data_IF_094219596259
#
_entry.id   IF_094219596259
#
_cell.length_a   1.000
_cell.length_b   1.000
_cell.length_c   1.000
_cell.angle_alpha   90.00
_cell.angle_beta   90.00
_cell.angle_gamma   90.00
#
_symmetry.space_group_name_H-M   'P 1'
#
loop_
_entity.id
_entity.type
_entity.pdbx_description
1 polymer ?
#
# COMPACT_ATOMS: atom_id res chain seq x y z
N UNK A 1 45.29 -23.32 -22.48
CA UNK A 1 45.05 -21.77 -21.48
C UNK A 1 43.54 -21.38 -22.23
N UNK A 2 43.15 -20.65 -22.83
CA UNK A 2 42.51 -19.63 -23.64
C UNK A 2 40.82 -21.08 -23.52
N UNK A 3 40.61 -22.16 -24.10
CA UNK A 3 39.47 -22.82 -23.58
C UNK A 3 39.31 -23.22 -22.02
N UNK A 4 39.84 -22.57 -20.96
CA UNK A 4 39.76 -22.77 -19.91
C UNK A 4 38.63 -21.43 -19.41
N UNK A 5 39.53 -20.61 -19.73
CA UNK A 5 38.72 -18.88 -19.81
C UNK A 5 37.94 -19.06 -20.11
N UNK A 6 37.43 -20.04 -21.44
CA UNK A 6 35.59 -19.53 -21.96
C UNK A 6 34.69 -20.27 -20.76
N UNK A 7 35.25 -21.32 -20.65
CA UNK A 7 34.37 -22.65 -19.93
C UNK A 7 34.17 -21.62 -18.43
N UNK A 8 35.33 -20.95 -17.86
CA UNK A 8 34.53 -20.45 -16.75
C UNK A 8 33.70 -19.44 -17.02
N UNK A 9 33.65 -18.37 -17.74
CA UNK A 9 32.68 -17.56 -18.03
C UNK A 9 31.13 -17.90 -18.54
N UNK A 10 31.27 -18.69 -18.77
CA UNK A 10 29.69 -19.19 -19.48
C UNK A 10 29.41 -20.07 -17.91
N UNK A 11 30.47 -21.01 -16.95
CA UNK A 11 29.59 -21.32 -15.73
C UNK A 11 29.61 -19.93 -14.89
N UNK A 12 30.10 -19.05 -14.84
CA UNK A 12 29.54 -17.59 -13.97
C UNK A 12 28.33 -17.28 -14.23
N UNK A 13 27.89 -17.22 -16.11
CA UNK A 13 26.90 -16.76 -16.41
C UNK A 13 25.70 -17.36 -16.39
N UNK A 14 25.87 -19.01 -15.65
CA UNK A 14 24.33 -19.82 -15.54
C UNK A 14 24.41 -19.23 -13.68
N UNK A 15 25.17 -18.92 -13.06
CA UNK A 15 24.96 -18.27 -11.84
C UNK A 15 24.44 -17.02 -11.82
N UNK A 16 24.66 -15.93 -12.43
CA UNK A 16 24.26 -14.62 -13.05
C UNK A 16 22.56 -14.91 -12.91
N UNK A 17 22.40 -15.58 -13.91
CA UNK A 17 21.09 -15.97 -13.95
C UNK A 17 19.86 -16.19 -12.74
N UNK A 18 19.66 -16.25 -11.26
CA UNK A 18 19.14 -16.91 -10.55
C UNK A 18 18.92 -15.45 -9.87
N UNK A 19 19.54 -14.16 -10.07
CA UNK A 19 19.67 -12.56 -9.61
C UNK A 19 19.02 -11.63 -10.36
N UNK A 20 17.55 -12.14 -11.36
CA UNK A 20 16.86 -11.65 -11.84
C UNK A 20 15.68 -11.17 -10.40
N UNK A 21 15.75 -10.21 -10.25
CA UNK A 21 14.65 -9.15 -9.89
C UNK A 21 13.71 -9.35 -8.46
N UNK A 22 14.87 -9.09 -7.65
CA UNK A 22 14.21 -8.35 -6.62
C UNK A 22 14.10 -6.87 -6.59
N UNK A 23 13.18 -6.75 -7.00
CA UNK A 23 12.51 -5.25 -6.85
C UNK A 23 11.85 -4.99 -5.65
N UNK A 24 12.64 -3.98 -4.90
CA UNK A 24 12.02 -3.04 -3.88
C UNK A 24 10.83 -2.53 -4.29
N UNK A 25 9.99 -3.08 -3.90
CA UNK A 25 8.78 -2.46 -3.37
C UNK A 25 8.05 -2.99 -1.91
N UNK A 26 9.49 -2.75 -0.62
CA UNK A 26 8.88 -2.78 0.76
C UNK A 26 7.87 -1.39 0.85
N UNK A 27 6.77 -2.19 0.86
CA UNK A 27 5.24 -1.31 0.93
C UNK A 27 4.46 -2.98 1.62
N UNK A 28 4.81 -3.26 2.98
CA UNK A 28 4.37 -3.21 4.06
C UNK A 28 3.34 -5.16 3.99
N UNK A 29 3.99 -5.71 3.35
CA UNK A 29 3.38 -7.41 3.01
C UNK A 29 3.91 -8.37 4.09
N UNK A 30 3.67 -8.31 5.05
CA UNK A 30 3.62 -9.61 6.76
C UNK A 30 2.96 -10.59 6.08
N UNK A 31 3.56 -11.93 5.77
CA UNK A 31 2.66 -13.00 5.87
C UNK A 31 3.09 -13.75 7.44
N UNK A 32 2.01 -14.15 7.66
CA UNK A 32 1.32 -14.68 9.40
C UNK A 32 0.95 -16.14 8.84
N UNK A 33 0.96 -17.30 10.61
CA UNK A 33 0.51 -18.31 10.26
C UNK A 33 -1.14 -18.74 10.12
N UNK A 34 -1.27 -19.50 9.50
CA UNK A 34 -2.74 -19.90 9.31
C UNK A 34 -3.70 -19.44 10.67
N UNK A 35 -3.18 -19.67 11.32
CA UNK A 35 -3.90 -19.21 12.63
C UNK A 35 -3.85 -17.74 13.40
N UNK A 36 -3.14 -16.94 12.63
CA UNK A 36 -3.33 -15.52 12.98
C UNK A 36 -3.91 -14.69 12.17
N UNK A 37 -4.27 -13.45 12.32
CA UNK A 37 -5.22 -12.45 11.83
C UNK A 37 -3.92 -11.95 10.75
N UNK A 38 -4.11 -11.83 9.41
CA UNK A 38 -3.70 -11.11 8.55
C UNK A 38 -4.06 -9.45 8.13
N UNK A 39 -3.05 -8.77 8.16
CA UNK A 39 -3.18 -7.47 8.12
C UNK A 39 -3.34 -6.42 7.31
N UNK A 40 -3.96 -6.24 6.46
CA UNK A 40 -3.95 -5.58 5.23
C UNK A 40 -3.68 -3.87 5.33
N UNK A 41 -2.82 -3.42 4.75
CA UNK A 41 -2.39 -1.89 5.03
C UNK A 41 -3.66 -0.90 3.85
N UNK A 42 -3.51 0.35 4.18
CA UNK A 42 -4.11 1.11 3.07
C UNK A 42 -2.73 1.80 2.59
N UNK A 43 -2.96 2.99 1.75
CA UNK A 43 -1.80 3.55 0.73
C UNK A 43 -1.51 4.54 1.18
N UNK A 44 -1.48 4.86 2.75
CA UNK A 44 -0.50 5.26 3.69
C UNK A 44 0.50 4.28 4.93
N UNK A 45 -0.27 2.99 4.59
CA UNK A 45 0.96 1.91 5.38
C UNK A 45 0.00 1.63 6.74
N UNK A 46 -1.09 2.46 6.70
CA UNK A 46 -1.92 2.31 8.41
C UNK A 46 -2.66 1.04 7.85
N UNK A 47 -3.06 0.71 8.93
CA UNK A 47 -3.96 -0.61 9.16
C UNK A 47 -5.60 -0.46 8.67
N UNK A 48 -5.89 -1.29 7.50
CA UNK A 48 -7.39 -0.84 6.56
C UNK A 48 -8.04 -1.78 7.09
N UNK A 49 -7.64 -3.46 6.81
CA UNK A 49 -8.28 -4.63 6.80
C UNK A 49 -7.55 -5.73 8.18
N UNK A 50 -8.39 -6.40 8.66
CA UNK A 50 -8.05 -7.43 9.56
C UNK A 50 -8.72 -8.68 9.11
N UNK A 51 -8.06 -9.71 8.53
CA UNK A 51 -8.52 -10.95 8.50
C UNK A 51 -8.34 -12.07 8.66
N UNK A 52 -9.24 -12.93 9.52
CA UNK A 52 -8.54 -14.44 10.09
C UNK A 52 -9.36 -15.26 9.55
N UNK A 53 -8.37 -16.28 8.91
CA UNK A 53 -9.13 -17.57 8.13
C UNK A 53 -9.87 -18.45 9.43
N UNK A 54 -11.18 -18.80 8.66
CA UNK A 54 -11.75 -19.87 9.35
C UNK A 54 -11.92 -21.42 9.27
N UNK A 55 -11.35 -21.48 7.78
CA UNK A 55 -11.14 -23.05 7.62
C UNK A 55 -9.29 -23.16 7.95
N UNK A 56 -9.84 -24.55 8.65
CA UNK A 56 -8.60 -24.68 9.40
C UNK A 56 -8.47 -26.19 8.80
N UNK A 57 -8.44 -26.37 7.77
CA UNK A 57 -7.84 -27.78 7.37
C UNK A 57 -7.80 -27.39 5.93
N UNK A 58 -6.61 -27.00 5.60
CA UNK A 58 -6.23 -26.91 4.13
C UNK A 58 -5.40 -28.12 3.52
N UNK A 59 -5.39 -29.15 3.42
CA UNK A 59 -5.06 -30.19 2.68
C UNK A 59 -4.75 -30.18 2.00
N UNK A 60 -4.61 -29.32 0.91
CA UNK A 60 -4.06 -28.84 -0.65
C UNK A 60 -3.45 -30.26 -1.42
N UNK A 61 -3.21 -30.01 -2.65
CA UNK A 61 -2.66 -31.08 -3.38
C UNK A 61 -2.60 -30.80 -5.10
N UNK A 62 -1.68 -30.62 -6.20
CA UNK A 62 -1.75 -30.35 -7.60
C UNK A 62 -3.26 -31.47 -7.91
N UNK A 63 -3.37 -32.60 -7.46
CA UNK A 63 -4.68 -33.42 -7.83
C UNK A 63 -5.94 -33.21 -7.16
N UNK A 64 -5.59 -32.75 -6.03
CA UNK A 64 -7.19 -32.57 -5.15
C UNK A 64 -6.67 -30.95 -4.91
N UNK A 65 -6.66 -29.78 -5.57
CA UNK A 65 -6.77 -28.67 -4.82
C UNK A 65 -8.07 -28.18 -4.42
N UNK A 66 -7.73 -27.34 -3.25
CA UNK A 66 -8.59 -26.70 -2.33
C UNK A 66 -9.08 -25.92 -3.02
N UNK A 67 -10.48 -25.54 -3.56
CA UNK A 67 -11.57 -24.57 -4.62
C UNK A 67 -11.96 -23.14 -3.39
N UNK A 68 -11.96 -23.47 -2.08
CA UNK A 68 -12.88 -22.75 -1.54
C UNK A 68 -12.22 -22.86 0.01
N UNK A 69 -11.92 -21.13 0.42
CA UNK A 69 -12.40 -21.53 2.24
C UNK A 69 -12.67 -20.12 2.43
N UNK A 70 -13.35 -20.13 3.83
CA UNK A 70 -13.79 -19.18 4.64
C UNK A 70 -12.90 -18.07 5.26
N UNK A 71 -13.34 -17.03 5.10
CA UNK A 71 -12.66 -15.97 5.88
C UNK A 71 -13.72 -14.83 6.58
N UNK A 72 -13.25 -14.37 7.68
CA UNK A 72 -13.88 -13.44 8.23
C UNK A 72 -12.49 -11.95 7.79
N UNK A 73 -13.40 -10.91 7.56
CA UNK A 73 -12.68 -9.70 6.93
C UNK A 73 -13.56 -8.49 8.01
N UNK A 74 -12.79 -8.02 8.86
CA UNK A 74 -13.04 -6.75 9.55
C UNK A 74 -12.46 -5.44 9.69
N UNK A 75 -13.03 -4.30 9.42
CA UNK A 75 -12.91 -2.94 8.86
C UNK A 75 -11.82 -2.80 10.76
N UNK A 76 -10.48 -2.69 10.39
CA UNK A 76 -10.09 -1.96 11.58
C UNK A 76 -9.33 -0.23 11.03
N UNK A 77 -9.54 -0.01 10.51
CA UNK A 77 -9.41 1.54 9.90
C UNK A 77 -10.52 2.64 10.75
N UNK A 78 -10.03 3.71 10.70
CA UNK A 78 -10.78 4.86 11.33
C UNK A 78 -12.18 5.50 10.79
N UNK A 79 -11.78 4.84 9.83
CA UNK A 79 -13.15 5.17 8.32
C UNK A 79 -13.72 3.64 7.96
N UNK A 80 -15.14 4.21 7.75
CA UNK A 80 -16.34 3.41 6.65
C UNK A 80 -15.54 3.42 5.27
N UNK A 81 -16.20 2.18 4.44
CA UNK A 81 -16.13 1.73 3.44
C UNK A 81 -16.95 1.87 2.60
N UNK A 82 -17.21 2.52 1.52
CA UNK A 82 -18.62 2.09 0.66
C UNK A 82 -17.90 1.04 -0.77
N UNK A 83 -16.61 0.65 -0.56
CA UNK A 83 -16.49 -0.89 -1.24
C UNK A 83 -15.02 -1.39 -1.03
N UNK A 84 -15.03 -2.63 -0.51
CA UNK A 84 -13.45 -2.95 -0.52
C UNK A 84 -13.58 -3.92 -0.64
N UNK A 85 -12.42 -4.75 -1.16
CA UNK A 85 -11.38 -5.52 -2.10
C UNK A 85 -10.53 -6.06 -1.99
N UNK A 86 -10.06 -6.99 -2.03
CA UNK A 86 -8.77 -7.09 -1.89
C UNK A 86 -8.31 -9.41 -2.23
N UNK A 87 -6.80 -9.26 -1.66
CA UNK A 87 -6.76 -10.36 -2.53
C UNK A 87 -5.75 -11.45 -1.11
N UNK A 88 -6.19 -12.55 -1.11
CA UNK A 88 -5.61 -13.54 0.03
C UNK A 88 -4.54 -14.26 -0.69
N UNK A 89 -3.64 -14.51 -0.34
CA UNK A 89 -2.56 -15.21 -0.66
C UNK A 89 -2.20 -16.46 0.37
N UNK A 90 -2.13 -17.55 -0.34
CA UNK A 90 -1.84 -18.78 0.39
C UNK A 90 -0.27 -19.13 0.39
N UNK A 91 0.97 -19.29 0.77
CA UNK A 91 2.15 -20.02 0.43
C UNK A 91 2.81 -21.19 1.58
N UNK A 92 3.22 -22.14 0.80
CA UNK A 92 3.41 -23.83 1.11
C UNK A 92 5.08 -22.96 2.37
N UNK A 93 5.21 -23.77 3.03
CA UNK A 93 6.51 -23.97 3.97
C UNK A 93 7.60 -23.26 3.22
N UNK A 94 7.92 -23.36 2.59
CA UNK A 94 8.94 -22.88 1.43
C UNK A 94 9.05 -21.16 1.16
N UNK A 95 7.68 -21.06 1.55
CA UNK A 95 7.28 -19.64 1.31
C UNK A 95 7.16 -19.42 -0.40
N UNK A 96 6.29 -20.56 -1.30
CA UNK A 96 6.35 -20.82 -2.12
C UNK A 96 4.82 -20.07 -2.15
N UNK A 97 4.46 -19.52 -3.30
CA UNK A 97 2.78 -19.16 -3.53
C UNK A 97 2.02 -19.98 -4.08
N UNK A 98 0.88 -20.71 -3.36
CA UNK A 98 0.82 -21.81 -4.33
C UNK A 98 -1.01 -21.80 -3.99
N UNK A 99 -1.16 -20.85 -3.92
CA UNK A 99 -3.22 -20.56 -4.13
C UNK A 99 -3.30 -18.83 -4.10
N UNK A 100 -4.19 -18.00 -4.63
CA UNK A 100 -4.57 -17.05 -4.43
C UNK A 100 -6.02 -16.87 -4.60
N UNK A 101 -7.06 -16.56 -3.92
CA UNK A 101 -8.37 -15.99 -3.72
C UNK A 101 -8.84 -14.12 -3.72
N UNK A 102 -9.85 -13.62 -4.00
CA UNK A 102 -10.03 -12.64 -4.21
C UNK A 102 -11.23 -12.68 -3.05
N UNK A 103 -11.65 -11.25 -2.43
CA UNK A 103 -12.66 -10.94 -1.44
C UNK A 103 -13.45 -9.48 -1.91
N UNK A 104 -14.63 -9.50 -1.53
CA UNK A 104 -15.66 -8.40 -1.73
C UNK A 104 -16.41 -8.33 -0.90
N UNK A 105 -16.32 -6.40 -0.54
CA UNK A 105 -18.06 -5.95 0.25
C UNK A 105 -17.79 -4.85 -0.28
N UNK A 106 -19.58 -4.83 -0.06
CA UNK A 106 -20.07 -3.24 -1.32
C UNK A 106 -20.22 -2.52 0.01
N UNK A 107 -20.33 -2.78 1.49
CA UNK A 107 -20.22 -1.85 2.74
C UNK A 107 -19.47 -2.18 3.75
N UNK A 108 -18.48 -1.97 4.13
CA UNK A 108 -17.98 -2.43 5.82
C UNK A 108 -17.55 -0.80 6.46
N UNK A 109 -18.48 -0.42 7.53
CA UNK A 109 -18.48 0.11 8.57
C UNK A 109 -17.44 -0.32 9.80
N UNK A 110 -16.91 0.98 10.61
CA UNK A 110 -15.64 0.88 11.13
C UNK A 110 -16.47 -0.27 12.17
N UNK A 111 -14.92 -1.05 12.00
CA UNK A 111 -15.18 -2.20 13.58
C UNK A 111 -16.13 -3.54 12.48
N UNK A 112 -16.87 -3.38 12.07
CA UNK A 112 -18.05 -3.96 10.96
C UNK A 112 -16.83 -5.31 10.10
N UNK A 113 -17.48 -5.95 10.59
CA UNK A 113 -16.97 -8.11 10.29
C UNK A 113 -17.96 -8.03 9.10
N UNK A 114 -17.48 -8.90 8.09
CA UNK A 114 -18.32 -9.62 7.59
C UNK A 114 -17.54 -11.34 7.19
N UNK A 115 -18.28 -11.88 6.74
CA UNK A 115 -17.63 -13.66 6.36
C UNK A 115 -18.00 -13.42 4.99
N UNK A 116 -17.20 -14.23 4.22
CA UNK A 116 -16.72 -14.56 2.91
C UNK A 116 -16.54 -15.64 2.80
N UNK A 117 -16.61 -16.65 1.62
CA UNK A 117 -15.81 -17.24 0.53
C UNK A 117 -14.82 -16.33 -0.45
N UNK A 118 -13.65 -17.31 -0.40
CA UNK A 118 -12.87 -17.15 -1.51
C UNK A 118 -13.03 -17.39 -3.23
N UNK A 119 -13.72 -16.10 -3.83
CA UNK A 119 -13.86 -17.19 -5.44
C UNK A 119 -13.40 -17.26 -6.02
N UNK A 120 -12.94 -18.24 -7.16
CA UNK A 120 -11.52 -18.58 -7.97
C UNK A 120 -10.13 -19.08 -7.20
N UNK A 121 -10.31 -19.33 -5.61
CA UNK A 121 -9.08 -20.06 -5.04
C UNK A 121 -9.01 -21.48 -5.35
N UNK A 122 -7.70 -21.76 -6.01
CA UNK A 122 -7.42 -23.16 -6.30
C UNK A 122 -6.06 -23.00 -5.22
N UNK A 123 -5.95 -23.58 -4.02
CA UNK A 123 -4.76 -24.15 -3.05
C UNK A 123 -4.16 -25.64 -3.74
N UNK A 124 -3.48 -25.45 -4.42
CA UNK A 124 -2.22 -26.45 -5.20
C UNK A 124 -1.70 -27.44 -3.77
N UNK A 125 -0.98 -26.60 -2.69
CA UNK A 125 -0.65 -27.29 -2.26
C UNK A 125 -0.71 -27.11 -0.50
N UNK A 126 0.19 -27.64 0.32
CA UNK A 126 -0.22 -27.97 1.91
C UNK A 126 0.29 -26.44 2.14
N UNK A 127 -0.78 -25.34 2.62
CA UNK A 127 0.12 -23.85 3.08
C UNK A 127 0.19 -24.49 4.53
N UNK A 128 1.31 -23.04 4.63
CA UNK A 128 2.12 -22.78 6.25
C UNK A 128 1.93 -21.55 6.76
N UNK A 129 1.52 -20.27 5.62
CA UNK A 129 1.46 -19.22 5.90
C UNK A 129 0.85 -18.52 4.88
N UNK A 130 -0.27 -17.06 4.85
CA UNK A 130 -1.16 -16.43 4.26
C UNK A 130 -0.62 -15.43 4.58
N UNK A 131 -1.63 -14.56 3.42
CA UNK A 131 -1.33 -12.83 3.93
C UNK A 131 -2.37 -12.16 3.18
N UNK A 132 -2.99 -11.08 3.62
CA UNK A 132 -4.16 -10.46 2.99
C UNK A 132 -3.24 -8.92 2.10
N UNK A 133 -3.84 -8.71 1.16
CA UNK A 133 -3.58 -7.59 0.52
C UNK A 133 -4.74 -7.08 0.01
N UNK A 134 -5.28 -5.28 0.36
CA UNK A 134 -6.71 -5.17 0.25
C UNK A 134 -6.07 -4.03 -1.32
N UNK A 135 -6.86 -4.37 -2.10
CA UNK A 135 -7.08 -3.80 -3.83
C UNK A 135 -7.33 -2.48 -3.56
N UNK A 136 -8.98 -2.29 -3.02
CA UNK A 136 -9.37 -1.22 -3.22
C UNK A 136 -10.09 -1.07 -2.20
N UNK A 137 -10.07 0.13 -1.59
CA UNK A 137 -10.18 1.24 -0.42
C UNK A 137 -11.35 2.14 -0.50
N UNK A 138 -12.34 1.96 -1.23
CA UNK A 138 -12.91 3.60 -1.57
C UNK A 138 -14.00 3.77 -0.16
N UNK A 139 -13.02 4.88 0.45
CA UNK A 139 -14.30 5.58 1.89
C UNK A 139 -15.73 6.15 1.32
N UNK A 140 -16.13 5.71 2.21
CA UNK A 140 -17.75 6.02 2.18
C UNK A 140 -17.44 7.91 2.39
N UNK A 141 -17.85 8.57 1.49
CA UNK A 141 -18.18 9.78 1.62
C UNK A 141 -20.03 10.45 1.61
N UNK A 142 -20.20 10.97 3.06
CA UNK A 142 -21.34 11.00 3.52
C UNK A 142 -21.61 12.32 2.58
N UNK A 143 -23.14 12.03 1.70
CA UNK A 143 -23.42 13.46 0.88
C UNK A 143 -23.84 14.44 1.67
N UNK A 144 -23.27 15.57 0.99
CA UNK A 144 -22.94 17.16 2.32
C UNK A 144 -22.11 17.26 2.46
N UNK A 145 -21.32 16.41 3.07
CA UNK A 145 -20.04 16.49 3.95
C UNK A 145 -18.78 17.31 3.05
N UNK A 146 -19.31 18.93 3.51
CA UNK A 146 -18.15 19.40 3.06
C UNK A 146 -16.62 18.62 2.94
N UNK A 147 -16.15 18.38 2.01
CA UNK A 147 -14.85 17.47 1.98
C UNK A 147 -14.02 19.33 2.06
N UNK A 148 -13.46 19.27 3.45
CA UNK A 148 -12.19 19.98 3.41
C UNK A 148 -11.80 20.87 2.16
N UNK A 149 -11.77 21.44 1.77
CA UNK A 149 -10.47 21.68 0.98
C UNK A 149 -9.31 21.33 1.12
N UNK A 150 -8.63 20.63 0.76
CA UNK A 150 -7.21 20.06 0.89
C UNK A 150 -6.66 21.50 0.98
N UNK A 151 -6.46 21.94 2.43
CA UNK A 151 -5.90 22.79 2.73
C UNK A 151 -4.40 22.99 2.45
N UNK A 152 -3.74 23.14 1.57
CA UNK A 152 -2.35 23.83 1.40
C UNK A 152 -2.81 24.68 2.15
N UNK A 153 -1.91 24.48 3.39
CA UNK A 153 -1.03 25.83 4.02
C UNK A 153 -0.74 27.02 3.32
N UNK A 154 -1.77 27.76 3.18
CA UNK A 154 -1.46 29.05 2.28
C UNK A 154 -0.12 29.39 3.54
N UNK A 155 0.92 29.36 3.68
CA UNK A 155 2.08 29.80 4.45
C UNK A 155 1.57 31.09 3.98
N UNK A 156 0.89 31.94 4.98
CA UNK A 156 1.33 33.49 5.12
C UNK A 156 3.02 33.72 4.93
N UNK A 157 3.60 33.66 3.88
CA UNK A 157 4.76 34.52 3.83
C UNK A 157 4.82 35.91 4.59
N UNK A 158 5.90 36.31 5.30
CA UNK A 158 6.37 37.34 5.91
C UNK A 158 8.09 37.80 6.33
N UNK A 159 7.97 38.71 5.35
CA UNK A 159 9.49 39.44 5.99
C UNK A 159 10.10 39.93 6.51
N UNK A 160 10.63 39.63 7.27
CA UNK A 160 11.43 40.71 8.63
C UNK A 160 12.16 41.47 8.37
N UNK A 161 12.48 42.58 8.10
CA UNK A 161 13.72 43.81 7.88
C UNK A 161 13.36 44.68 8.87
N UNK A 162 15.11 44.62 9.88
CA UNK A 162 15.08 45.31 11.10
C UNK A 162 13.95 45.51 12.17
N UNK A 163 13.40 44.26 12.11
CA UNK A 163 12.22 44.00 13.36
C UNK A 163 10.66 44.79 12.94
N UNK A 164 10.53 45.22 11.60
CA UNK A 164 9.74 45.32 10.47
C UNK A 164 8.73 44.19 9.58
N UNK A 165 7.87 43.84 10.13
CA UNK A 165 7.06 42.58 9.66
C UNK A 165 6.57 42.93 8.09
N UNK A 166 6.34 42.81 7.01
CA UNK A 166 6.14 42.96 5.87
C UNK A 166 5.16 41.49 4.91
N UNK A 167 3.52 41.51 5.24
CA UNK A 167 3.02 40.26 4.42
C UNK A 167 3.67 40.05 3.12
N UNK A 168 3.73 39.09 2.52
CA UNK A 168 4.15 39.01 1.00
C UNK A 168 3.14 38.18 0.36
N UNK A 169 2.73 38.33 -0.15
CA UNK A 169 1.59 38.80 -1.53
C UNK A 169 2.82 37.33 -2.77
N UNK A 170 2.17 36.64 -3.34
CA UNK A 170 2.52 35.73 -4.41
C UNK A 170 1.89 36.94 -5.73
N UNK A 171 2.89 37.36 -6.59
CA UNK A 171 2.56 37.97 -7.60
C UNK A 171 1.76 39.38 -7.69
N UNK A 172 2.16 40.12 -6.21
CA UNK A 172 2.16 41.12 -6.16
C UNK A 172 3.31 41.83 -5.95
N UNK A 173 3.75 43.32 -5.97
CA UNK A 173 4.95 44.07 -6.10
C UNK A 173 4.81 44.57 -4.70
N UNK A 174 6.26 43.98 -3.73
CA UNK A 174 6.42 44.73 -2.88
C UNK A 174 6.96 45.86 -2.66
N UNK A 175 7.19 47.25 -2.42
CA UNK A 175 8.56 47.86 -2.54
C UNK A 175 9.10 48.24 -1.24
N UNK A 176 9.95 48.36 -1.16
CA UNK A 176 10.85 48.45 0.15
C UNK A 176 11.81 49.72 0.05
N UNK A 177 12.12 50.06 0.99
CA UNK A 177 13.20 51.03 1.11
C UNK A 177 14.55 50.75 1.36
N UNK A 178 15.31 50.14 1.02
CA UNK A 178 16.65 49.75 1.84
C UNK A 178 17.69 50.58 1.54
N UNK A 179 18.12 51.53 2.79
CA UNK A 179 18.78 52.20 2.65
C UNK A 179 18.70 53.71 2.23
N UNK A 180 19.31 54.09 0.85
CA UNK A 180 19.03 54.85 0.47
C UNK A 180 18.29 54.95 -0.75
N UNK A 181 18.24 53.43 -1.55
CA UNK A 181 17.64 53.23 -2.68
C UNK A 181 16.25 52.32 -2.39
N UNK A 182 15.16 52.95 -3.03
CA UNK A 182 13.78 52.47 -3.53
C UNK A 182 13.89 51.02 -4.05
N UNK A 183 13.51 49.70 -3.99
CA UNK A 183 13.61 48.62 -4.39
C UNK A 183 12.28 47.62 -4.25
N UNK A 184 11.56 47.07 -5.73
CA UNK A 184 10.50 46.58 -5.80
C UNK A 184 11.02 44.68 -5.80
N UNK A 185 9.98 44.56 -4.89
CA UNK A 185 10.32 42.62 -4.72
C UNK A 185 9.21 42.11 -4.97
N UNK A 186 8.99 41.06 -6.15
CA UNK A 186 7.99 40.38 -6.45
C UNK A 186 8.33 39.15 -6.74
N UNK A 187 7.62 38.55 -6.10
CA UNK A 187 7.51 36.76 -5.38
C UNK A 187 6.29 36.17 -6.38
N UNK A 188 7.42 35.13 -7.18
CA UNK A 188 6.48 34.13 -8.18
C UNK A 188 6.85 32.62 -7.43
N UNK A 189 6.14 31.65 -8.04
CA UNK A 189 6.13 30.64 -7.70
C UNK A 189 7.18 29.88 -8.66
N UNK A 190 7.76 29.38 -8.73
CA UNK A 190 8.84 27.75 -9.04
C UNK A 190 8.67 27.38 -9.51
N UNK A 191 8.46 26.45 -10.93
CA UNK A 191 7.71 24.94 -11.21
C UNK A 191 8.34 23.86 -10.34
#
# INVERSE_FOLDING_TARGET
MKKLAAFLIVLCSALIANAQGTTPADTNDKRVPLSEAAVALDGTGAAALEATLRTTSLPGSPEAPITNVRIVVKNVSAIPYAFVSGLITFYDAGGVRCGEGVFKADALATNESFETDAPGLRIRCEPATWRVVAINLLPRIVPNQLVAPLTRENSNLEIVIYGESHPIQLDKPLVLTLGERRRTVVVRAVP
#
